data_IF_891714104094
#
_entry.id   IF_891714104094
#
_cell.length_a   1.000
_cell.length_b   1.000
_cell.length_c   1.000
_cell.angle_alpha   90.00
_cell.angle_beta   90.00
_cell.angle_gamma   90.00
#
_symmetry.space_group_name_H-M   'P 1'
#
loop_
_entity.id
_entity.type
_entity.pdbx_description
1 polymer ?
#
# COMPACT_ATOMS: atom_id res chain seq x y z
N UNK A 1 -8.25 -16.15 9.04
CA UNK A 1 -7.38 -15.77 8.46
C UNK A 1 -8.35 -14.04 7.78
N UNK A 2 -7.76 -13.06 7.93
CA UNK A 2 -9.01 -11.76 7.51
C UNK A 2 -7.95 -11.20 6.36
N UNK A 3 -8.81 -10.58 5.08
CA UNK A 3 -8.28 -9.70 4.29
C UNK A 3 -7.59 -8.82 4.31
N UNK A 4 -6.70 -8.20 4.55
CA UNK A 4 -6.05 -6.91 4.59
C UNK A 4 -5.33 -6.37 3.41
N UNK A 5 -5.13 -4.59 3.66
CA UNK A 5 -4.84 -4.20 2.59
C UNK A 5 -3.27 -3.81 2.96
N UNK A 6 -2.47 -4.07 2.14
CA UNK A 6 -1.31 -3.61 2.05
C UNK A 6 -0.18 -2.30 0.98
N UNK A 7 -1.58 -1.81 0.56
CA UNK A 7 -1.17 -0.30 0.45
C UNK A 7 -0.99 -0.24 -1.28
N UNK A 8 -1.68 -1.75 -2.17
CA UNK A 8 -1.32 -1.69 -3.02
C UNK A 8 -2.46 -1.48 -3.89
N UNK A 9 -2.45 -0.46 -4.62
CA UNK A 9 -3.97 0.02 -4.93
C UNK A 9 -3.45 0.29 -6.92
N UNK A 10 -4.96 -0.04 -7.33
CA UNK A 10 -4.78 0.17 -9.18
C UNK A 10 -6.42 0.93 -9.32
N UNK A 11 -5.85 2.38 -9.70
CA UNK A 11 -7.11 3.26 -9.92
C UNK A 11 -7.05 3.66 -11.13
N UNK A 12 -8.45 3.97 -12.04
CA UNK A 12 -8.45 5.09 -13.24
C UNK A 12 -8.11 6.70 -12.65
N UNK A 13 -7.68 6.84 -13.85
CA UNK A 13 -6.91 8.80 -13.59
C UNK A 13 -8.31 9.30 -12.62
N UNK A 14 -9.56 9.38 -13.18
CA UNK A 14 -10.63 10.14 -12.25
C UNK A 14 -10.61 10.13 -10.89
N UNK A 15 -9.73 9.16 -10.13
CA UNK A 15 -9.81 9.13 -8.74
C UNK A 15 -8.93 10.51 -8.31
N UNK A 16 -8.04 10.92 -9.61
CA UNK A 16 -7.36 12.41 -8.83
C UNK A 16 -8.49 13.68 -8.34
N UNK A 17 -9.33 13.43 -9.48
CA UNK A 17 -10.36 14.73 -9.41
C UNK A 17 -11.44 14.61 -7.83
N UNK A 18 -11.67 13.12 -7.50
CA UNK A 18 -12.26 12.42 -6.55
C UNK A 18 -11.35 13.61 -5.00
N UNK A 19 -9.99 12.92 -4.94
CA UNK A 19 -9.23 13.08 -3.85
C UNK A 19 -8.57 14.38 -3.80
N UNK A 20 -8.13 15.08 -4.49
CA UNK A 20 -8.32 16.60 -4.53
C UNK A 20 -9.61 17.56 -4.37
N UNK A 21 -10.72 17.07 -4.71
CA UNK A 21 -12.08 17.68 -4.05
C UNK A 21 -12.12 17.03 -1.96
N UNK A 22 -12.05 15.97 -2.07
CA UNK A 22 -12.00 15.71 -0.87
C UNK A 22 -10.71 16.61 0.49
N UNK A 23 -9.35 16.20 -0.20
CA UNK A 23 -8.11 17.01 0.23
C UNK A 23 -8.87 18.17 0.20
N UNK A 24 -9.08 19.57 -0.47
CA UNK A 24 -9.29 20.72 -0.20
C UNK A 24 -10.38 20.59 1.31
N UNK A 25 -10.96 20.22 1.45
CA UNK A 25 -12.13 20.07 2.38
C UNK A 25 -11.50 19.72 3.65
N UNK A 26 -10.60 18.16 3.86
CA UNK A 26 -9.96 18.35 5.05
C UNK A 26 -8.64 19.20 4.88
N UNK A 27 -8.18 19.88 4.38
CA UNK A 27 -6.93 20.92 4.60
C UNK A 27 -7.72 21.67 5.30
N UNK A 28 -8.72 22.42 4.74
CA UNK A 28 -9.18 23.21 5.13
C UNK A 28 -10.17 23.19 7.00
N UNK A 29 -10.37 21.94 7.38
CA UNK A 29 -10.86 21.50 8.22
C UNK A 29 -9.47 21.59 9.09
N UNK A 30 -8.67 21.31 8.64
CA UNK A 30 -7.84 20.29 9.53
C UNK A 30 -5.96 20.99 9.64
N UNK A 31 -5.91 22.23 9.00
CA UNK A 31 -5.10 23.12 8.75
C UNK A 31 -3.66 23.21 9.98
N UNK A 32 -4.64 23.14 11.24
CA UNK A 32 -3.89 23.81 12.42
C UNK A 32 -2.95 22.58 13.35
N UNK A 33 -3.25 21.31 12.97
CA UNK A 33 -2.76 20.39 13.41
C UNK A 33 -1.71 18.88 12.32
N UNK A 34 -0.67 19.80 12.53
CA UNK A 34 0.41 18.65 11.88
C UNK A 34 0.64 17.29 12.11
N UNK A 35 -0.33 16.75 13.10
CA UNK A 35 -0.75 15.15 13.51
C UNK A 35 -1.52 14.93 12.66
N UNK A 36 -2.38 15.36 12.06
CA UNK A 36 -3.59 15.22 10.84
C UNK A 36 -3.31 14.47 9.89
N UNK A 37 -3.52 13.42 9.12
CA UNK A 37 -3.22 12.61 8.33
C UNK A 37 -3.97 12.33 7.40
N UNK A 38 -3.98 12.57 6.19
CA UNK A 38 -4.79 12.01 4.73
C UNK A 38 -4.83 10.25 4.60
N UNK A 39 -5.21 9.64 5.23
CA UNK A 39 -5.06 8.47 5.05
C UNK A 39 -5.79 7.95 3.49
N UNK A 40 -5.33 7.15 2.75
CA UNK A 40 -5.75 7.14 1.38
C UNK A 40 -6.78 5.98 1.62
N UNK A 41 -5.83 4.50 2.63
CA UNK A 41 -7.49 3.82 3.19
C UNK A 41 -9.18 4.35 3.46
N UNK A 42 -8.87 5.24 4.55
CA UNK A 42 -10.14 6.11 4.84
C UNK A 42 -10.70 6.61 3.72
N UNK A 43 -10.10 7.28 3.19
CA UNK A 43 -10.58 8.02 1.85
C UNK A 43 -11.42 7.62 1.18
N UNK A 44 -10.26 6.19 0.45
CA UNK A 44 -10.83 5.43 -0.29
C UNK A 44 -12.48 4.90 0.19
N UNK A 45 -12.34 4.40 1.47
CA UNK A 45 -13.28 3.89 1.79
C UNK A 45 -14.75 4.57 2.06
N UNK A 46 -14.90 5.85 2.51
CA UNK A 46 -15.38 6.98 2.13
C UNK A 46 -16.09 7.48 0.64
N UNK A 47 -15.74 7.33 -0.14
CA UNK A 47 -15.75 6.92 -1.71
C UNK A 47 -16.86 5.57 -1.77
N UNK A 48 -16.29 4.44 -1.44
CA UNK A 48 -16.81 3.01 -1.79
C UNK A 48 -18.59 3.44 -1.08
N UNK A 49 -18.26 4.10 0.28
CA UNK A 49 -19.50 4.00 0.88
C UNK A 49 -20.84 5.34 0.67
N UNK A 50 -20.06 6.36 0.02
CA UNK A 50 -20.79 7.40 -0.96
C UNK A 50 -21.05 6.74 -2.30
N UNK A 51 -20.95 5.65 -2.46
CA UNK A 51 -21.25 5.21 -3.59
C UNK A 51 -19.76 5.81 -5.13
N UNK A 52 -19.38 6.54 -4.78
CA UNK A 52 -18.35 7.23 -5.95
C UNK A 52 -17.39 6.46 -6.29
N UNK A 53 -16.82 5.33 -5.74
CA UNK A 53 -16.59 4.58 -6.44
C UNK A 53 -16.63 2.75 -6.10
N UNK A 54 -15.80 2.39 -7.17
CA UNK A 54 -15.94 0.60 -6.67
C UNK A 54 -15.00 0.08 -6.60
N UNK A 55 -14.51 -0.92 -5.89
CA UNK A 55 -13.34 -1.56 -5.38
C UNK A 55 -13.07 -2.91 -5.72
N UNK A 56 -12.70 -3.67 -6.77
CA UNK A 56 -12.50 -5.18 -6.73
C UNK A 56 -11.55 -5.16 -5.53
N UNK A 57 -11.55 -6.52 -4.96
CA UNK A 57 -10.24 -6.83 -4.33
C UNK A 57 -9.52 -8.15 -5.12
N UNK A 58 -8.31 -8.10 -5.55
CA UNK A 58 -7.42 -9.12 -5.73
C UNK A 58 -6.72 -9.86 -4.95
N UNK A 59 -7.20 -10.67 -4.22
CA UNK A 59 -6.45 -11.76 -3.65
C UNK A 59 -5.04 -12.54 -4.09
N UNK A 60 -4.64 -12.43 -3.39
CA UNK A 60 -2.88 -13.15 -3.85
C UNK A 60 -2.90 -14.26 -2.51
N UNK A 61 -2.13 -15.16 -2.96
CA UNK A 61 -1.39 -16.14 -2.15
C UNK A 61 -0.14 -16.08 -1.66
N UNK A 62 0.67 -14.98 -2.15
CA UNK A 62 2.06 -14.50 -2.25
C UNK A 62 2.45 -14.05 -0.75
N UNK A 63 3.20 -14.58 0.14
CA UNK A 63 3.47 -14.38 1.24
C UNK A 63 4.04 -12.80 1.06
N UNK A 64 3.79 -11.63 2.07
CA UNK A 64 4.42 -10.49 1.95
C UNK A 64 5.17 -10.27 3.29
N UNK A 65 6.27 -9.55 3.44
CA UNK A 65 7.22 -9.81 4.06
C UNK A 65 7.50 -8.35 3.97
N UNK A 66 7.95 -7.87 5.42
CA UNK A 66 8.62 -6.57 5.44
C UNK A 66 9.44 -6.23 7.17
N UNK A 67 10.04 -5.43 6.96
CA UNK A 67 10.29 -5.15 7.95
C UNK A 67 10.01 -3.83 8.89
N UNK A 68 9.02 -4.40 9.85
CA UNK A 68 7.98 -3.22 10.79
C UNK A 68 9.12 -2.87 11.79
N UNK A 69 10.12 -4.26 12.65
CA UNK A 69 10.57 -4.02 13.73
C UNK A 69 12.57 -4.51 13.21
N UNK A 70 13.19 -4.29 14.23
CA UNK A 70 14.70 -4.53 13.86
C UNK A 70 14.99 -5.80 13.28
N UNK A 71 14.31 -6.61 14.64
CA UNK A 71 14.29 -8.19 14.23
C UNK A 71 13.84 -8.90 13.04
N UNK A 72 12.96 -8.51 12.32
CA UNK A 72 12.28 -8.59 11.37
C UNK A 72 13.36 -9.17 9.99
N UNK A 73 14.41 -7.85 10.47
CA UNK A 73 15.35 -8.11 9.14
C UNK A 73 16.30 -9.43 8.76
N UNK A 74 16.61 -10.09 10.18
CA UNK A 74 16.76 -11.79 10.13
C UNK A 74 15.90 -12.37 9.54
N UNK A 75 14.89 -12.73 9.52
CA UNK A 75 13.70 -13.18 8.95
C UNK A 75 13.51 -13.18 7.71
N UNK A 76 13.45 -11.69 7.31
CA UNK A 76 13.33 -11.30 5.57
C UNK A 76 14.71 -11.88 4.90
N UNK A 77 16.01 -11.39 5.53
CA UNK A 77 17.05 -12.07 4.55
C UNK A 77 17.36 -13.37 4.40
N UNK A 78 16.65 -14.15 6.04
CA UNK A 78 16.74 -15.66 5.80
C UNK A 78 15.38 -16.10 4.13
N UNK A 79 14.57 -15.11 3.96
CA UNK A 79 13.21 -15.73 3.29
C UNK A 79 13.96 -15.62 1.68
N UNK A 80 14.80 -14.14 1.55
CA UNK A 80 15.07 -13.93 0.22
C UNK A 80 16.62 -14.66 0.03
N UNK A 81 17.05 -15.27 0.85
CA UNK A 81 18.45 -16.11 0.78
C UNK A 81 18.49 -17.45 -0.10
N UNK A 82 16.56 -17.83 0.71
CA UNK A 82 15.73 -19.35 0.11
C UNK A 82 15.21 -18.69 -1.19
N UNK A 83 14.43 -17.99 -1.13
CA UNK A 83 14.10 -17.81 -2.74
C UNK A 83 14.91 -17.51 -3.91
N UNK A 84 16.59 -17.31 -3.88
CA UNK A 84 17.59 -17.21 -4.86
C UNK A 84 17.94 -18.34 -4.80
N UNK A 85 18.03 -19.06 -3.56
CA UNK A 85 18.80 -20.88 -3.81
C UNK A 85 18.14 -21.55 -4.63
N UNK A 86 16.40 -21.49 -4.32
CA UNK A 86 15.64 -21.58 -5.38
C UNK A 86 15.38 -21.65 -6.58
N UNK A 87 16.08 -20.27 -7.26
CA UNK A 87 16.11 -20.16 -8.32
C UNK A 87 14.95 -19.17 -8.99
N UNK A 88 14.24 -18.81 -7.95
CA UNK A 88 13.12 -18.26 -7.97
C UNK A 88 13.11 -16.81 -8.21
N UNK A 89 14.49 -16.35 -7.48
CA UNK A 89 14.91 -14.99 -8.62
C UNK A 89 16.47 -14.82 -8.27
N UNK A 90 17.36 -13.92 -9.42
CA UNK A 90 18.37 -14.10 -9.43
C UNK A 90 19.17 -13.10 -7.97
N UNK A 91 20.60 -13.93 -8.24
CA UNK A 91 21.24 -12.97 -7.13
C UNK A 91 21.57 -11.48 -7.33
N UNK A 92 21.57 -11.38 -8.63
CA UNK A 92 21.94 -9.58 -9.10
C UNK A 92 20.20 -9.59 -9.42
N UNK A 93 19.75 -8.61 -9.63
CA UNK A 93 18.59 -7.92 -9.94
C UNK A 93 18.56 -7.15 -10.97
N UNK A 94 19.78 -6.04 -10.80
CA UNK A 94 20.00 -5.35 -11.72
C UNK A 94 21.26 -5.62 -11.91
N UNK A 95 21.84 -5.20 -13.06
CA UNK A 95 22.98 -5.22 -13.54
C UNK A 95 23.94 -3.65 -12.96
N UNK A 96 25.55 -4.08 -13.38
CA UNK A 96 26.14 -2.98 -12.73
C UNK A 96 26.00 -1.80 -14.09
N UNK A 97 25.42 -0.84 -13.93
CA UNK A 97 25.89 0.51 -14.77
C UNK A 97 27.25 0.76 -13.93
#
# INVERSE_FOLDING_TARGET
DSLCSLNIFGFHPKIFELLENEWKKFFSKNSNNPKNEFALPTTINNFIKKKKCKLTVLKNNSNWMGVTYKKDKTSLQKYIIKQIKNKKFPKKLWGNN
#
